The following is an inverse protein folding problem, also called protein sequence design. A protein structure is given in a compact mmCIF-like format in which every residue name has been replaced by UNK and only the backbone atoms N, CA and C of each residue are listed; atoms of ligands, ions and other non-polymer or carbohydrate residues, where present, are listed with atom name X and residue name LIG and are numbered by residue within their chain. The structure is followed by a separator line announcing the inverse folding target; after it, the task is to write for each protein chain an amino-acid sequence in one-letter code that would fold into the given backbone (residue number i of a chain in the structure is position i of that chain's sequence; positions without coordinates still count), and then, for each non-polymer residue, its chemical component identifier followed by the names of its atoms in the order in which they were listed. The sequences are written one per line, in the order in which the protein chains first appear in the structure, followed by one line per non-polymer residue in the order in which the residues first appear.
data_IF_364649732411
#
_entry.id   IF_364649732411
#
_cell.length_a   1.000
_cell.length_b   1.000
_cell.length_c   1.000
_cell.angle_alpha   90.00
_cell.angle_beta   90.00
_cell.angle_gamma   90.00
#
_symmetry.space_group_name_H-M   'P 1'
#
loop_
_entity.id
_entity.type
_entity.pdbx_description
1 polymer ?
#
# COMPACT_ATOMS: atom_id res chain seq x y z
N UNK A 1 32.19 -6.49 13.81
CA UNK A 1 32.03 -8.12 13.43
C UNK A 1 30.35 -8.15 12.73
N UNK A 2 30.07 -7.00 12.33
CA UNK A 2 28.86 -7.35 12.01
C UNK A 2 28.62 -7.42 10.51
N UNK A 3 29.64 -6.81 9.78
CA UNK A 3 29.68 -6.34 8.34
C UNK A 3 29.32 -7.93 7.56
N UNK A 4 28.84 -9.08 8.53
CA UNK A 4 28.48 -10.36 7.37
C UNK A 4 26.87 -10.76 7.52
N UNK A 5 25.91 -9.80 8.12
CA UNK A 5 24.69 -9.70 8.14
C UNK A 5 23.64 -8.50 6.81
N UNK A 6 25.35 -7.24 6.21
CA UNK A 6 24.85 -6.60 5.77
C UNK A 6 24.27 -7.05 4.17
N UNK A 7 25.11 -7.89 3.83
CA UNK A 7 24.86 -8.38 2.49
C UNK A 7 23.24 -9.27 2.21
N UNK A 8 23.19 -10.00 3.40
CA UNK A 8 22.37 -10.69 3.81
C UNK A 8 20.63 -10.21 3.41
N UNK A 9 20.38 -9.25 3.77
CA UNK A 9 19.68 -8.60 3.85
C UNK A 9 19.19 -7.59 2.84
N UNK A 10 20.13 -7.22 2.01
CA UNK A 10 20.27 -6.58 0.50
C UNK A 10 19.65 -7.70 -0.72
N UNK A 11 20.47 -8.42 -0.75
CA UNK A 11 19.80 -9.38 -1.66
C UNK A 11 18.75 -10.22 -1.23
N UNK A 12 18.29 -10.13 0.12
CA UNK A 12 16.66 -10.66 0.78
C UNK A 12 15.51 -9.64 -0.27
N UNK A 13 16.01 -8.00 0.55
CA UNK A 13 15.02 -6.90 -0.64
C UNK A 13 15.17 -7.26 -1.57
N UNK A 14 16.14 -7.64 -2.19
CA UNK A 14 15.97 -7.65 -4.38
C UNK A 14 15.48 -8.99 -4.10
N UNK A 15 15.93 -10.37 -3.88
CA UNK A 15 14.56 -11.58 -4.46
C UNK A 15 13.79 -11.11 -3.58
N UNK A 16 12.88 -10.50 -2.79
CA UNK A 16 11.55 -10.25 -2.58
C UNK A 16 11.33 -9.36 -3.14
N UNK A 17 12.12 -8.36 -4.00
CA UNK A 17 11.51 -7.53 -5.27
C UNK A 17 10.79 -8.26 -6.22
N UNK A 18 11.64 -9.19 -6.55
CA UNK A 18 11.02 -10.38 -7.51
C UNK A 18 10.07 -10.94 -7.81
N UNK A 19 9.21 -10.90 -6.49
CA UNK A 19 7.81 -11.57 -6.93
C UNK A 19 6.91 -10.54 -7.00
N UNK A 20 6.83 -9.39 -7.01
CA UNK A 20 5.97 -8.44 -7.36
C UNK A 20 6.04 -8.52 -9.17
N UNK A 21 7.32 -9.05 -9.61
CA UNK A 21 6.99 -9.74 -11.36
C UNK A 21 5.95 -10.74 -11.25
N UNK A 22 5.41 -10.65 -12.85
CA UNK A 22 5.00 -11.74 -13.45
C UNK A 22 5.50 -13.38 -13.21
N UNK A 23 5.49 -14.20 -12.72
CA UNK A 23 6.12 -15.96 -12.03
C UNK A 23 6.58 -16.17 -13.77
N UNK A 24 8.28 -16.06 -13.25
CA UNK A 24 8.37 -17.38 -14.21
C UNK A 24 9.14 -18.71 -13.56
N UNK A 25 9.58 -19.39 -14.14
CA UNK A 25 10.30 -20.97 -13.32
C UNK A 25 11.72 -20.65 -12.65
N UNK A 26 12.23 -19.32 -12.89
CA UNK A 26 13.33 -19.29 -11.89
C UNK A 26 12.50 -18.79 -10.20
N UNK A 27 11.66 -17.98 -10.64
CA UNK A 27 11.03 -18.04 -9.04
C UNK A 27 10.55 -19.07 -8.01
N UNK A 28 10.29 -20.33 -8.37
CA UNK A 28 9.74 -21.67 -7.80
C UNK A 28 11.41 -21.69 -7.03
N UNK A 29 12.32 -21.34 -7.48
CA UNK A 29 13.64 -21.77 -7.06
C UNK A 29 14.14 -20.48 -5.79
N UNK A 30 13.77 -19.47 -5.95
CA UNK A 30 13.21 -18.63 -5.19
C UNK A 30 12.61 -18.59 -3.73
N UNK A 31 11.16 -19.43 -3.81
CA UNK A 31 10.68 -19.60 -3.18
C UNK A 31 10.98 -20.69 -2.06
N UNK A 32 11.43 -21.36 -2.88
CA UNK A 32 11.99 -22.80 -2.14
C UNK A 32 13.01 -22.28 -1.55
N UNK A 33 13.98 -21.43 -1.62
CA UNK A 33 15.14 -20.57 -0.52
C UNK A 33 14.81 -19.99 0.24
N UNK A 34 13.63 -18.83 0.00
CA UNK A 34 13.06 -18.55 1.36
C UNK A 34 12.16 -18.81 2.32
N UNK A 35 12.00 -20.14 1.84
CA UNK A 35 11.10 -21.28 2.55
C UNK A 35 9.38 -20.93 2.50
N UNK A 36 9.20 -20.25 1.48
CA UNK A 36 7.71 -20.21 1.20
C UNK A 36 6.89 -21.60 1.17
N UNK A 37 5.69 -21.69 1.51
CA UNK A 37 4.62 -22.58 0.88
C UNK A 37 4.27 -23.12 0.10
N UNK A 38 4.73 -22.74 -0.69
CA UNK A 38 3.97 -22.98 -2.37
C UNK A 38 5.21 -22.58 -3.36
N UNK A 39 4.81 -22.71 -4.40
CA UNK A 39 5.51 -22.27 -5.52
C UNK A 39 4.45 -21.19 -6.26
N UNK A 40 5.53 -20.18 -6.92
CA UNK A 40 4.16 -19.06 -7.53
C UNK A 40 3.86 -19.29 -8.57
N UNK A 41 2.45 -18.95 -9.07
CA UNK A 41 1.58 -19.66 -9.97
C UNK A 41 0.96 -18.38 -10.53
N UNK A 42 1.01 -18.25 -11.84
CA UNK A 42 -0.11 -16.88 -12.97
C UNK A 42 -0.89 -16.52 -12.47
N UNK A 43 -1.87 -17.66 -11.73
CA UNK A 43 -2.97 -17.32 -11.46
C UNK A 43 -3.51 -16.62 -10.26
N UNK A 44 -2.82 -16.79 -8.98
CA UNK A 44 -2.55 -16.41 -8.09
C UNK A 44 -1.83 -14.93 -7.74
N UNK A 45 -0.91 -14.97 -9.07
CA UNK A 45 -0.49 -13.59 -9.24
C UNK A 45 -1.45 -12.52 -9.87
N UNK A 46 -1.87 -12.87 -10.70
CA UNK A 46 -3.46 -12.42 -11.66
C UNK A 46 -4.30 -11.88 -10.51
N UNK A 47 -5.08 -12.49 -9.81
CA UNK A 47 -5.88 -12.23 -8.73
C UNK A 47 -5.34 -11.33 -7.84
N UNK A 48 -3.89 -11.56 -7.23
CA UNK A 48 -3.59 -10.78 -6.30
C UNK A 48 -3.25 -9.45 -6.77
N UNK A 49 -2.35 -9.51 -7.86
CA UNK A 49 -1.40 -8.21 -7.94
C UNK A 49 -1.91 -7.34 -9.42
N UNK A 50 -2.93 -8.18 -10.47
CA UNK A 50 -3.25 -7.42 -11.34
C UNK A 50 -4.63 -7.35 -11.28
N UNK A 51 -5.88 -8.12 -10.45
CA UNK A 51 -7.09 -7.29 -10.24
C UNK A 51 -7.10 -6.35 -8.88
N UNK A 52 -6.61 -7.36 -7.25
CA UNK A 52 -7.44 -6.27 -6.85
C UNK A 52 -6.02 -5.32 -5.77
N UNK A 53 -4.75 -5.45 -5.65
CA UNK A 53 -3.70 -5.13 -5.65
C UNK A 53 -2.84 -4.83 -6.29
N UNK A 54 -2.71 -3.84 -7.63
CA UNK A 54 -1.60 -3.64 -8.27
C UNK A 54 -0.15 -2.86 -7.94
N UNK A 55 0.95 -3.25 -7.44
CA UNK A 55 1.96 -3.04 -6.65
C UNK A 55 2.39 -1.32 -7.42
N UNK A 56 2.02 -0.50 -7.48
CA UNK A 56 2.34 0.83 -7.91
C UNK A 56 1.92 1.80 -7.28
N UNK A 57 3.09 2.67 -6.65
CA UNK A 57 2.91 3.56 -5.41
C UNK A 57 2.01 4.65 -5.58
N UNK A 58 1.81 5.04 -7.46
CA UNK A 58 0.70 5.47 -7.33
C UNK A 58 -0.87 5.54 -7.31
N UNK A 59 -1.40 4.20 -7.07
CA UNK A 59 -2.71 3.67 -7.06
C UNK A 59 -2.64 3.99 -5.85
N UNK A 60 -1.92 4.02 -4.79
CA UNK A 60 -1.67 3.85 -3.22
C UNK A 60 -1.92 5.48 -2.50
N UNK A 61 -1.43 6.69 -3.31
CA UNK A 61 -0.42 8.00 -3.23
C UNK A 61 -1.54 8.91 -3.84
N UNK A 62 -1.52 8.65 -5.06
CA UNK A 62 -2.54 9.75 -6.20
C UNK A 62 -4.25 9.91 -5.39
N UNK A 63 -4.73 11.11 -5.59
CA UNK A 63 -5.87 11.20 -5.78
C UNK A 63 -6.79 10.14 -6.43
N UNK A 64 -6.74 9.95 -7.63
CA UNK A 64 -7.29 9.26 -8.16
C UNK A 64 -7.67 7.59 -8.01
N UNK A 65 -6.01 7.51 -7.64
CA UNK A 65 -6.43 6.07 -6.92
C UNK A 65 -5.66 5.05 -8.38
N UNK A 66 -5.45 5.28 -9.28
CA UNK A 66 -4.82 4.51 -10.50
C UNK A 66 -3.21 4.95 -10.66
N UNK A 67 -3.08 3.82 -11.41
CA UNK A 67 -1.59 4.29 -12.09
C UNK A 67 -1.27 5.36 -12.85
N UNK A 68 -0.33 6.30 -12.32
CA UNK A 68 0.35 7.88 -12.73
C UNK A 68 -0.07 8.58 -12.25
N UNK A 69 -0.18 9.86 -12.48
CA UNK A 69 -0.41 11.03 -11.65
C UNK A 69 0.56 11.49 -11.18
N UNK A 70 0.28 12.72 -9.93
CA UNK A 70 1.42 13.21 -9.42
C UNK A 70 2.55 12.46 -8.62
N UNK A 71 2.50 10.97 -7.69
CA UNK A 71 3.14 10.31 -7.20
C UNK A 71 3.96 9.85 -8.35
N UNK A 72 3.65 9.16 -9.41
CA UNK A 72 4.45 8.63 -10.52
C UNK A 72 5.34 9.58 -10.78
N UNK A 73 4.85 10.86 -11.21
CA UNK A 73 5.84 12.09 -11.48
C UNK A 73 6.83 12.15 -10.51
N UNK A 74 6.54 12.13 -9.13
CA UNK A 74 7.47 12.60 -8.03
C UNK A 74 8.39 11.66 -8.07
N UNK A 75 7.87 10.36 -8.09
CA UNK A 75 9.07 9.09 -8.06
C UNK A 75 9.94 9.07 -9.24
N UNK A 76 9.84 9.39 -10.46
CA UNK A 76 10.22 9.73 -11.34
C UNK A 76 12.04 10.96 -11.27
N UNK A 77 11.14 11.73 -10.33
CA UNK A 77 11.73 12.97 -10.24
C UNK A 77 13.02 12.68 -8.98
N UNK A 78 12.85 11.53 -8.56
CA UNK A 78 13.64 10.84 -7.56
C UNK A 78 14.84 10.04 -8.21
N UNK A 79 14.35 9.51 -9.05
CA UNK A 79 15.21 8.87 -9.52
C UNK A 79 16.14 9.80 -11.08
N UNK A 80 15.29 10.82 -11.35
CA UNK A 80 16.86 11.55 -11.83
C UNK A 80 17.13 12.38 -10.99
N UNK A 81 16.78 12.80 -9.52
CA UNK A 81 17.84 13.72 -8.59
C UNK A 81 18.84 12.50 -8.34
N UNK A 82 18.81 11.32 -8.27
CA UNK A 82 19.76 10.49 -7.95
C UNK A 82 20.70 10.37 -9.18
N UNK A 83 20.57 10.09 -10.55
CA UNK A 83 21.23 10.54 -11.43
C UNK A 83 21.07 8.94 -12.24
N UNK A 84 20.26 8.56 -12.08
CA UNK A 84 19.50 7.50 -12.81
C UNK A 84 18.58 7.40 -14.00
N UNK A 85 19.08 6.17 -14.90
CA UNK A 85 18.19 5.87 -15.50
C UNK A 85 16.16 5.69 -14.98
N UNK A 86 15.33 6.58 -15.33
CA UNK A 86 14.34 6.41 -14.82
C UNK A 86 13.63 4.77 -15.47
N UNK A 87 13.22 4.31 -14.86
CA UNK A 87 12.64 2.82 -15.50
C UNK A 87 11.15 3.39 -16.49
N UNK A 88 10.79 2.53 -17.08
CA UNK A 88 9.45 2.59 -17.70
C UNK A 88 8.06 2.48 -16.30
N UNK A 89 8.45 1.77 -15.61
CA UNK A 89 7.65 1.61 -14.02
C UNK A 89 7.98 1.84 -13.29
N UNK A 90 8.62 3.70 -12.44
CA UNK A 90 9.40 4.01 -11.52
C UNK A 90 8.78 3.93 -10.16
N UNK A 91 7.57 3.74 -10.27
CA UNK A 91 7.02 3.53 -8.59
C UNK A 91 6.48 2.37 -8.89
N UNK A 92 6.88 0.83 -9.28
CA UNK A 92 6.66 0.02 -8.92
C UNK A 92 7.26 -1.19 -8.19
N UNK A 93 6.58 -1.44 -6.90
CA UNK A 93 7.39 -2.08 -6.15
C UNK A 93 9.02 -2.33 -6.39
N UNK A 94 8.47 -3.53 -7.59
CA UNK A 94 10.12 -4.52 -7.64
C UNK A 94 10.94 -2.88 -7.90
N UNK A 95 10.53 -2.00 -8.37
CA UNK A 95 11.61 -0.78 -8.82
C UNK A 95 12.03 -0.17 -7.94
N UNK A 96 11.54 -0.16 -6.92
CA UNK A 96 11.75 0.71 -5.36
C UNK A 96 12.90 -0.08 -4.45
N UNK A 97 12.66 -1.41 -4.61
CA UNK A 97 13.38 -2.25 -3.73
C UNK A 97 14.31 -2.78 -4.44
N UNK A 98 14.75 -2.85 -5.67
CA UNK A 98 15.57 -2.57 -6.53
C UNK A 98 16.55 -1.52 -6.23
N UNK A 99 15.98 -0.10 -5.97
CA UNK A 99 16.74 0.91 -5.69
C UNK A 99 17.73 0.45 -4.34
N UNK A 100 16.31 0.37 -3.48
CA UNK A 100 16.84 0.69 -2.28
C UNK A 100 17.95 -0.86 -2.02
N UNK A 101 17.79 -2.34 -2.56
CA UNK A 101 18.78 -2.72 -2.47
C UNK A 101 20.57 -2.15 -3.07
N UNK A 102 19.73 -1.32 -3.75
CA UNK A 102 21.32 -1.13 -4.80
C UNK A 102 21.90 0.15 -3.64
N UNK A 103 21.07 1.40 -3.05
CA UNK A 103 21.65 2.29 -2.28
C UNK A 103 22.12 1.61 -1.18
N UNK A 104 21.63 0.63 -0.07
CA UNK A 104 21.98 -0.03 0.62
C UNK A 104 23.71 -0.57 0.35
N UNK A 105 23.93 -1.69 -0.45
CA UNK A 105 24.95 -2.02 -1.18
C UNK A 105 26.12 -0.61 -1.52
N UNK A 106 25.77 0.31 -2.08
CA UNK A 106 26.21 1.39 -2.28
C UNK A 106 27.26 2.17 -0.46
N UNK A 107 26.11 2.13 -0.11
CA UNK A 107 26.93 2.86 1.50
C UNK A 107 27.78 2.02 1.74
N UNK A 108 28.00 0.52 1.39
CA UNK A 108 28.75 -0.26 2.20
C UNK A 108 30.43 -0.21 1.95
N UNK A 109 30.28 0.71 0.18
CA UNK A 109 31.78 0.40 -0.29
C UNK A 109 32.25 1.96 0.10
N UNK A 110 31.53 2.91 0.39
CA UNK A 110 32.05 4.65 -0.34
C UNK A 110 32.61 4.79 1.16
N UNK A 111 34.05 5.26 0.87
CA UNK A 111 34.62 6.19 2.15
C UNK A 111 34.41 7.48 2.22
N UNK A 112 34.05 8.20 1.20
CA UNK A 112 34.05 9.54 0.92
C UNK A 112 33.03 10.17 1.81
N UNK A 113 33.36 11.27 3.24
CA UNK A 113 32.03 11.83 3.92
C UNK A 113 30.93 12.17 3.22
N UNK A 114 31.01 12.96 2.49
CA UNK A 114 30.28 13.52 1.49
C UNK A 114 29.34 12.88 0.55
N UNK A 115 30.06 11.86 0.23
CA UNK A 115 28.60 11.14 -0.23
C UNK A 115 27.95 9.75 0.32
N UNK A 116 28.99 9.36 1.39
CA UNK A 116 28.17 8.94 2.74
C UNK A 116 26.34 9.29 3.06
N UNK A 117 26.85 10.32 3.43
CA UNK A 117 25.96 11.67 3.12
C UNK A 117 24.68 11.86 3.16
N UNK A 118 24.99 11.69 1.53
CA UNK A 118 24.49 11.71 0.12
C UNK A 118 23.53 10.59 0.26
N UNK A 119 24.36 9.35 0.33
CA UNK A 119 23.66 7.96 0.55
C UNK A 119 22.62 7.78 0.94
N UNK A 120 23.02 8.19 2.65
CA UNK A 120 22.28 8.24 3.85
C UNK A 120 21.15 9.03 3.23
N UNK A 121 20.89 10.26 3.01
CA UNK A 121 19.77 10.74 2.67
C UNK A 121 19.21 10.29 1.72
N UNK A 122 19.38 10.00 0.39
CA UNK A 122 19.13 9.15 -0.27
C UNK A 122 18.16 8.15 0.09
N UNK A 123 19.05 7.07 0.69
CA UNK A 123 18.34 6.36 1.77
C UNK A 123 17.16 6.31 2.35
N UNK A 124 17.22 7.53 3.61
CA UNK A 124 15.97 7.97 4.24
C UNK A 124 15.09 8.19 3.17
N UNK A 125 15.20 9.15 2.17
CA UNK A 125 13.92 9.53 1.24
C UNK A 125 13.24 8.66 0.54
N UNK A 126 14.74 7.53 0.31
CA UNK A 126 13.41 6.37 -0.74
C UNK A 126 12.51 5.86 -0.16
N UNK A 127 12.75 5.78 1.47
CA UNK A 127 11.80 4.77 2.49
C UNK A 127 10.59 5.46 3.34
N UNK A 128 11.43 6.90 3.44
CA UNK A 128 10.29 7.66 4.16
C UNK A 128 9.56 8.04 3.07
N UNK A 129 9.86 8.57 1.52
CA UNK A 129 9.09 9.79 0.66
C UNK A 129 8.26 8.43 -0.27
N UNK A 130 8.89 7.48 0.07
CA UNK A 130 8.30 6.32 -1.41
C UNK A 130 8.03 5.18 -1.32
N UNK A 131 8.47 4.54 -0.01
CA UNK A 131 8.09 3.01 -0.08
C UNK A 131 7.28 3.27 1.74
N UNK A 132 7.51 3.78 2.80
CA UNK A 132 6.92 3.51 3.61
C UNK A 132 5.22 4.14 3.77
N UNK A 133 5.10 5.30 3.01
CA UNK A 133 3.69 5.97 2.96
C UNK A 133 2.73 4.69 2.57
N UNK A 134 3.02 3.60 2.08
CA UNK A 134 2.01 3.21 1.48
C UNK A 134 2.23 1.81 1.12
N UNK A 135 3.33 0.97 1.44
CA UNK A 135 3.55 -0.44 1.62
C UNK A 135 3.38 -0.87 3.05
N UNK A 136 3.47 -0.48 3.78
CA UNK A 136 2.75 -1.15 5.11
C UNK A 136 1.55 -1.59 5.11
N UNK A 137 0.70 -0.87 4.82
CA UNK A 137 -1.27 -0.98 4.36
C UNK A 137 -0.81 -2.03 3.13
N UNK A 138 -0.30 -1.73 2.10
CA UNK A 138 -0.12 -2.76 0.76
C UNK A 138 -0.47 -3.78 1.14
N UNK A 139 1.16 -3.91 2.19
CA UNK A 139 1.28 -5.71 2.41
C UNK A 139 0.22 -6.17 3.71
N UNK A 140 -0.20 -5.62 4.38
CA UNK A 140 -1.13 -5.87 5.26
C UNK A 140 -2.55 -6.33 4.68
N UNK A 141 -2.91 -5.33 3.09
CA UNK A 141 -3.75 -6.41 2.52
C UNK A 141 -3.46 -7.52 1.48
N UNK A 142 -2.12 -7.91 1.11
CA UNK A 142 -1.91 -8.33 0.33
C UNK A 142 -1.64 -9.97 1.28
N UNK A 143 -1.42 -10.19 2.33
CA UNK A 143 -1.44 -10.49 3.82
C UNK A 143 -2.56 -11.57 3.68
N UNK A 144 -3.39 -10.56 3.92
CA UNK A 144 -4.88 -10.98 4.50
C UNK A 144 -5.10 -11.50 3.13
N UNK A 145 -5.60 -11.51 2.10
CA UNK A 145 -6.19 -12.02 0.54
C UNK A 145 -5.23 -13.58 0.51
N UNK A 146 -3.72 -13.20 0.24
CA UNK A 146 -2.58 -13.80 0.25
C UNK A 146 -2.65 -15.26 0.99
N UNK A 147 -3.55 -15.15 1.97
CA UNK A 147 -3.32 -16.02 3.14
C UNK A 147 -3.20 -17.82 2.93
N UNK A 148 -2.30 -18.11 3.17
CA UNK A 148 -2.00 -19.91 2.51
C UNK A 148 -1.49 -19.91 1.36
N UNK A 149 -1.22 -18.60 0.26
CA UNK A 149 -0.16 -18.69 -0.47
C UNK A 149 0.75 -17.93 -0.34
N UNK A 150 1.89 -18.56 -1.75
CA UNK A 150 3.25 -17.89 -1.30
C UNK A 150 3.10 -16.78 -1.14
N UNK A 151 2.58 -15.76 -1.61
CA UNK A 151 2.28 -13.92 -1.59
C UNK A 151 2.10 -13.22 -0.42
N UNK A 152 0.96 -14.41 0.58
CA UNK A 152 0.83 -14.06 1.85
C UNK A 152 1.91 -14.19 2.43
N UNK A 153 2.59 -15.29 2.82
CA UNK A 153 4.16 -15.69 2.98
C UNK A 153 5.41 -14.44 2.33
N UNK A 154 5.35 -13.81 1.52
CA UNK A 154 6.19 -13.07 0.87
C UNK A 154 6.02 -11.84 1.45
N UNK A 155 4.52 -11.33 1.64
CA UNK A 155 3.85 -9.62 2.17
C UNK A 155 4.59 -10.02 3.47
N UNK A 156 4.56 -11.02 4.53
CA UNK A 156 4.68 -11.56 5.62
C UNK A 156 6.60 -11.01 6.33
N UNK A 157 7.14 -11.79 5.18
CA UNK A 157 8.68 -11.61 5.02
C UNK A 157 9.19 -10.21 4.35
N UNK A 158 8.27 -10.00 3.78
CA UNK A 158 8.76 -8.28 3.57
C UNK A 158 8.31 -7.54 4.09
N UNK A 159 7.36 -7.04 5.15
CA UNK A 159 7.06 -6.46 6.16
C UNK A 159 7.78 -6.85 7.51
N UNK A 160 8.59 -7.70 7.64
CA UNK A 160 9.53 -8.04 8.65
C UNK A 160 11.04 -7.92 8.28
N UNK A 161 11.12 -7.56 6.98
CA UNK A 161 12.39 -7.31 6.43
C UNK A 161 12.18 -5.70 6.49
N UNK A 162 11.00 -5.06 5.91
CA UNK A 162 10.98 -3.82 6.30
C UNK A 162 11.26 -3.03 8.42
N UNK A 163 10.42 -3.59 8.68
CA UNK A 163 10.38 -3.01 9.50
C UNK A 163 12.24 -3.41 10.83
N UNK A 164 12.98 -3.95 10.21
CA UNK A 164 14.66 -4.59 10.42
C UNK A 164 14.91 -3.31 9.62
N UNK A 165 14.62 -2.42 8.49
CA UNK A 165 15.38 -1.42 7.86
C UNK A 165 15.21 -0.15 8.24
N UNK A 166 13.98 -0.12 8.62
CA UNK A 166 12.90 1.56 8.89
C UNK A 166 13.90 2.25 10.41
N UNK A 167 13.83 0.83 11.23
CA UNK A 167 14.28 1.49 12.41
C UNK A 167 15.88 2.23 12.84
N UNK A 168 16.79 1.45 11.70
CA UNK A 168 17.98 2.03 11.25
C UNK A 168 17.96 3.36 10.77
N UNK A 169 16.66 4.20 10.04
CA UNK A 169 16.73 5.28 9.15
C UNK A 169 17.07 6.90 9.90
N UNK A 170 16.86 6.56 11.47
CA UNK A 170 16.64 7.87 11.96
C UNK A 170 15.20 8.11 11.69
N UNK A 171 14.73 9.09 12.55
CA UNK A 171 13.57 9.86 13.01
C UNK A 171 13.20 10.40 11.25
N UNK A 172 11.31 10.18 11.30
CA UNK A 172 10.97 10.77 10.09
C UNK A 172 11.22 12.49 10.39
N UNK A 173 11.77 13.34 9.95
CA UNK A 173 11.48 14.60 10.01
C UNK A 173 10.45 15.21 9.72
N UNK A 174 10.13 15.07 8.50
CA UNK A 174 8.60 15.93 7.98
C UNK A 174 7.92 14.60 7.70
N UNK A 175 6.19 15.13 7.32
CA UNK A 175 5.57 14.36 6.87
C UNK A 175 5.71 14.19 5.12
N UNK A 176 5.16 12.71 4.66
CA UNK A 176 5.68 12.54 3.18
C UNK A 176 4.53 13.58 2.50
N UNK A 177 5.52 14.34 1.55
CA UNK A 177 4.77 15.58 0.51
C UNK A 177 3.44 14.64 -0.14
N UNK A 178 3.91 12.99 -0.33
CA UNK A 178 2.45 12.59 -0.62
C UNK A 178 1.14 12.22 0.17
N UNK A 179 0.84 12.38 1.38
CA UNK A 179 0.53 12.62 1.95
C UNK A 179 0.33 13.73 2.59
N UNK A 180 0.61 14.79 2.59
CA UNK A 180 0.70 16.21 2.65
C UNK A 180 0.14 16.60 1.84
N UNK A 181 0.23 16.61 0.45
CA UNK A 181 -0.87 16.68 -0.20
C UNK A 181 -2.12 16.44 -0.70
N UNK A 182 -2.70 15.36 0.21
CA UNK A 182 -3.64 14.35 -0.02
C UNK A 182 -5.08 15.00 1.03
N UNK A 183 -6.14 14.97 -0.21
CA UNK A 183 -7.34 15.21 0.98
C UNK A 183 -8.03 14.70 1.30
N UNK A 184 -8.64 14.61 2.60
CA UNK A 184 -9.63 13.21 3.23
C UNK A 184 -10.81 12.82 2.63
N UNK A 185 -11.52 12.31 2.60
CA UNK A 185 -13.11 11.77 1.84
C UNK A 185 -14.08 12.83 1.65
N UNK A 186 -14.41 13.26 0.31
CA UNK A 186 -15.29 14.35 0.35
C UNK A 186 -17.01 14.37 0.87
N UNK A 187 -17.22 15.46 1.32
CA UNK A 187 -18.17 15.15 1.80
C UNK A 187 -19.09 15.09 0.74
N UNK A 188 -20.34 14.47 -0.01
CA UNK A 188 -21.31 14.29 -0.84
C UNK A 188 -22.47 15.10 -1.15
N UNK A 189 -22.54 15.39 0.49
CA UNK A 189 -23.25 16.52 0.57
C UNK A 189 -22.86 18.16 -0.28
N UNK A 190 -21.93 18.24 0.03
CA UNK A 190 -21.06 19.33 -0.10
C UNK A 190 -20.71 19.72 -1.51
N UNK A 191 -19.69 18.10 -2.20
CA UNK A 191 -19.07 18.30 -2.71
C UNK A 191 -19.68 17.22 -3.97
N UNK A 192 -20.33 16.17 -3.59
CA UNK A 192 -21.59 15.64 -4.89
C UNK A 192 -21.35 14.16 -4.75
N UNK A 193 -22.01 13.12 -4.93
CA UNK A 193 -22.06 11.50 -4.77
C UNK A 193 -20.78 11.30 -5.84
N UNK A 194 -20.86 11.69 -6.96
CA UNK A 194 -19.58 11.35 -7.95
C UNK A 194 -18.01 11.30 -6.99
N UNK A 195 -17.73 12.18 -6.58
CA UNK A 195 -16.36 12.42 -6.21
C UNK A 195 -16.23 11.99 -4.57
N UNK A 196 -17.43 12.01 -3.94
CA UNK A 196 -17.15 10.99 -3.00
C UNK A 196 -16.68 9.41 -3.36
N UNK A 197 -17.74 8.66 -3.80
CA UNK A 197 -17.58 7.12 -4.48
C UNK A 197 -16.79 7.17 -5.46
N UNK A 198 -15.42 8.03 -6.36
CA UNK A 198 -14.28 7.46 -6.67
C UNK A 198 -13.63 7.99 -5.25
N UNK A 199 -13.54 8.77 -4.76
CA UNK A 199 -12.49 8.72 -3.37
C UNK A 199 -12.27 7.32 -2.38
N UNK A 200 -13.77 7.23 -2.40
CA UNK A 200 -13.31 5.60 -2.09
C UNK A 200 -12.34 4.18 -2.19
N UNK A 201 -12.45 4.53 -3.24
CA UNK A 201 -11.20 3.38 -4.06
C UNK A 201 -9.30 4.45 -4.02
N UNK A 202 -9.64 5.68 -3.49
CA UNK A 202 -8.29 5.65 -3.71
C UNK A 202 -7.49 5.96 -1.69
N UNK A 203 -7.21 4.95 -1.90
CA UNK A 203 -6.24 4.86 -0.16
C UNK A 203 -6.34 5.96 0.41
N UNK A 204 -5.24 7.28 -0.35
CA UNK A 204 -4.70 8.01 0.40
C UNK A 204 -6.05 8.96 0.93
N UNK A 205 -6.81 9.32 0.37
CA UNK A 205 -8.26 10.03 0.54
C UNK A 205 -9.29 9.15 1.73
N UNK A 206 -9.26 8.17 1.14
CA UNK A 206 -9.94 7.24 2.09
C UNK A 206 -9.33 6.54 3.58
N UNK A 207 -8.20 6.44 3.59
CA UNK A 207 -7.46 5.63 4.47
C UNK A 207 -7.45 4.50 4.81
N UNK A 208 -8.13 3.29 3.85
CA UNK A 208 -8.47 2.27 4.17
C UNK A 208 -8.16 1.80 2.34
N UNK A 209 -8.09 0.56 2.30
CA UNK A 209 -7.30 0.13 1.03
C UNK A 209 -9.24 -1.01 0.64
N UNK A 210 -9.81 -0.58 0.08
CA UNK A 210 -11.23 -1.27 -0.34
C UNK A 210 -11.31 -2.35 -1.26
N UNK A 211 -11.19 -3.71 -1.10
CA UNK A 211 -10.90 -4.75 -2.05
C UNK A 211 -12.56 -5.42 -2.05
N UNK A 212 -12.49 -6.03 -3.40
CA UNK A 212 -13.21 -7.15 -3.69
C UNK A 212 -13.86 -7.38 -2.99
N UNK A 213 -13.58 -8.55 -2.12
CA UNK A 213 -13.63 -9.28 -1.37
C UNK A 213 -14.19 -8.67 0.23
N UNK A 214 -13.93 -7.43 0.18
CA UNK A 214 -14.15 -6.69 1.22
C UNK A 214 -15.85 -6.46 1.08
N UNK A 215 -16.05 -5.95 -0.24
CA UNK A 215 -17.43 -5.26 -0.80
C UNK A 215 -18.48 -7.02 -1.04
N UNK A 216 -17.88 -7.84 -1.13
CA UNK A 216 -18.83 -9.07 -1.28
C UNK A 216 -19.25 -9.51 0.18
N UNK A 217 -18.38 -9.41 1.26
CA UNK A 217 -18.22 -10.08 2.60
C UNK A 217 -19.52 -9.39 3.02
N UNK A 218 -19.56 -8.11 2.68
CA UNK A 218 -20.56 -6.86 2.84
C UNK A 218 -22.22 -7.05 2.30
N UNK A 219 -21.75 -7.47 0.85
CA UNK A 219 -23.01 -8.00 0.01
C UNK A 219 -23.85 -9.16 0.92
N UNK A 220 -22.92 -10.31 1.31
CA UNK A 220 -23.45 -11.30 2.08
C UNK A 220 -24.06 -10.71 3.58
N UNK A 221 -23.26 -9.55 4.38
CA UNK A 221 -24.04 -9.23 5.40
C UNK A 221 -25.68 -8.83 5.25
N UNK A 222 -25.67 -8.28 4.25
CA UNK A 222 -26.69 -7.46 3.69
C UNK A 222 -27.88 -8.18 2.74
N UNK A 223 -27.69 -9.43 2.53
CA UNK A 223 -28.04 -10.48 1.78
C UNK A 223 -28.27 -9.62 0.28
N UNK A 224 -28.10 -9.18 -0.39
CA UNK A 224 -27.35 -8.55 -1.75
C UNK A 224 -26.61 -9.30 -2.35
N UNK A 225 -26.99 -9.72 -3.78
CA UNK A 225 -26.02 -10.58 -4.96
C UNK A 225 -25.22 -9.89 -5.48
N UNK A 226 -24.40 -9.36 -5.40
CA UNK A 226 -24.01 -8.54 -6.76
C UNK A 226 -23.92 -9.19 -7.94
N UNK A 227 -24.14 -8.46 -9.16
CA UNK A 227 -24.50 -9.25 -10.54
C UNK A 227 -22.97 -9.02 -11.35
N UNK A 228 -21.55 -8.57 -10.74
CA UNK A 228 -20.39 -8.10 -11.46
C UNK A 228 -19.45 -8.53 -10.46
N UNK A 229 -18.34 -8.61 -10.97
CA UNK A 229 -17.14 -8.91 -9.96
C UNK A 229 -16.04 -7.65 -9.97
N UNK A 230 -16.51 -6.90 -10.83
CA UNK A 230 -16.20 -5.08 -11.09
C UNK A 230 -16.19 -4.73 -9.15
N UNK A 231 -14.70 -3.92 -8.21
CA UNK A 231 -15.50 -3.76 -7.07
C UNK A 231 -16.04 -1.97 -7.24
N UNK A 232 -16.45 -1.59 -8.19
CA UNK A 232 -16.49 -0.27 -8.44
C UNK A 232 -18.27 -0.63 -8.69
N UNK A 233 -18.38 -1.31 -9.61
CA UNK A 233 -19.75 -1.82 -9.75
C UNK A 233 -20.53 -2.44 -8.52
N UNK A 234 -19.97 -3.15 -7.86
CA UNK A 234 -20.26 -4.30 -6.56
C UNK A 234 -21.02 -2.71 -5.65
N UNK A 235 -20.13 -1.91 -5.32
CA UNK A 235 -20.28 -0.86 -4.95
C UNK A 235 -21.26 0.09 -4.88
N UNK A 236 -21.92 0.19 -6.27
CA UNK A 236 -22.52 1.27 -7.12
C UNK A 236 -23.98 0.45 -6.57
N UNK A 237 -24.05 -1.19 -7.01
CA UNK A 237 -25.27 -1.73 -6.55
C UNK A 237 -25.78 -1.62 -4.93
N UNK A 238 -24.41 -1.94 -4.38
CA UNK A 238 -24.82 -2.07 -2.71
C UNK A 238 -25.76 -0.84 -2.42
N UNK A 239 -25.11 0.43 -2.87
CA UNK A 239 -25.87 1.82 -2.47
C UNK A 239 -26.71 1.95 -2.77
N UNK A 240 -26.98 0.89 -4.40
CA UNK A 240 -28.64 1.30 -5.05
C UNK A 240 -29.57 1.10 -4.06
N UNK A 241 -29.29 -0.37 -3.77
CA UNK A 241 -30.44 -1.19 -3.07
C UNK A 241 -30.43 -0.90 -1.60
N UNK A 242 -28.96 -0.90 -0.91
CA UNK A 242 -29.41 -0.47 0.74
C UNK A 242 -28.19 0.41 1.25
N UNK A 243 -28.61 1.80 0.88
CA UNK A 243 -27.44 2.80 1.26
C UNK A 243 -27.01 3.25 2.84
N UNK A 244 -27.68 3.05 3.43
CA UNK A 244 -27.58 3.28 4.81
C UNK A 244 -26.83 1.97 5.10
N UNK A 245 -27.25 0.61 5.21
CA UNK A 245 -26.29 -0.44 5.50
C UNK A 245 -25.11 -0.66 4.96
N UNK A 246 -25.22 -0.42 3.81
CA UNK A 246 -23.72 -0.12 2.48
C UNK A 246 -22.68 1.30 3.40
N UNK A 247 -22.95 2.00 3.48
CA UNK A 247 -22.75 3.13 4.13
C UNK A 247 -22.07 2.80 5.46
N UNK A 248 -23.24 2.26 6.48
CA UNK A 248 -22.84 1.76 7.94
C UNK A 248 -21.67 0.53 8.16
N UNK A 249 -21.80 -0.29 6.82
CA UNK A 249 -20.47 -1.17 6.77
C UNK A 249 -19.45 -0.91 6.08
N UNK A 250 -19.45 0.65 5.73
CA UNK A 250 -18.26 0.78 5.35
C UNK A 250 -17.30 1.47 6.28
N UNK A 251 -18.10 2.10 6.95
CA UNK A 251 -17.59 3.14 8.13
C UNK A 251 -16.83 2.07 9.18
N UNK A 252 -17.49 0.85 9.52
CA UNK A 252 -17.35 -0.29 10.36
C UNK A 252 -16.08 -1.07 9.98
N UNK A 253 -16.01 -0.85 8.70
CA UNK A 253 -14.22 -1.36 7.96
C UNK A 253 -13.35 -0.12 8.12
N UNK A 254 -13.83 0.59 7.98
CA UNK A 254 -12.52 2.29 8.34
C UNK A 254 -12.70 2.28 9.79
N UNK A 255 -12.55 2.23 10.60
CA UNK A 255 -12.76 1.77 11.89
C UNK A 255 -12.09 0.65 12.13
N UNK A 256 -12.24 -0.71 11.91
CA UNK A 256 -11.74 -1.36 12.02
C UNK A 256 -9.90 -1.30 11.65
N UNK A 257 -9.66 -0.86 10.11
CA UNK A 257 -8.84 -0.65 9.43
C UNK A 257 -7.96 0.66 10.50
N UNK A 258 -8.49 1.35 10.88
CA UNK A 258 -7.77 2.60 12.07
C UNK A 258 -6.91 1.68 13.16
N UNK A 259 -7.27 1.06 13.50
CA UNK A 259 -7.04 0.39 14.50
C UNK A 259 -5.82 -1.11 14.43
N UNK A 260 -6.45 -1.76 13.21
CA UNK A 260 -4.87 -2.84 12.66
C UNK A 260 -3.75 -2.23 12.18
N UNK A 261 -4.02 -0.73 11.61
CA UNK A 261 -2.63 -0.20 11.41
C UNK A 261 -1.53 -0.20 12.63
N UNK A 262 -2.30 0.11 13.38
CA UNK A 262 -1.62 0.94 15.07
C UNK A 262 -1.04 -0.02 15.33
N UNK A 263 -1.79 -1.46 15.66
CA UNK A 263 -1.17 -2.46 16.24
C UNK A 263 0.18 -2.91 15.64
N UNK A 264 0.15 -2.89 14.18
CA UNK A 264 1.46 -3.40 13.52
C UNK A 264 2.14 -2.23 12.96
N UNK A 265 1.80 -1.64 13.07
CA UNK A 265 2.90 -0.59 12.59
C UNK A 265 3.43 0.89 13.33
N UNK A 266 2.82 0.74 14.43
CA UNK A 266 2.97 1.71 15.25
C UNK A 266 4.42 2.30 15.65
N UNK A 267 5.59 1.27 15.49
CA UNK A 267 6.77 1.74 15.22
C UNK A 267 7.25 2.85 14.11
N UNK A 268 6.07 3.21 13.31
CA UNK A 268 6.56 3.96 12.03
C UNK A 268 5.95 5.87 12.64
N UNK A 269 5.16 5.75 13.58
CA UNK A 269 4.93 7.16 14.47
C UNK A 269 4.12 7.77 13.62
N UNK A 270 4.17 9.39 13.46
CA UNK A 270 3.90 9.78 12.06
C UNK A 270 3.08 9.64 11.00
N UNK A 271 3.35 8.39 10.84
CA UNK A 271 2.83 7.88 9.65
C UNK A 271 1.93 7.09 10.01
N UNK A 272 1.70 6.38 10.57
CA UNK A 272 1.23 4.97 11.03
C UNK A 272 -0.59 6.38 11.29
N UNK A 273 -0.15 7.23 12.48
CA UNK A 273 -0.79 8.19 12.80
C UNK A 273 -1.44 8.54 11.55
N UNK A 274 -0.89 9.28 10.86
CA UNK A 274 -1.84 9.57 9.61
C UNK A 274 -2.76 8.60 9.12
N UNK A 275 -2.20 7.65 8.94
CA UNK A 275 -3.49 6.31 8.06
C UNK A 275 -4.49 6.09 8.96
N UNK A 276 -4.12 6.32 10.30
CA UNK A 276 -4.73 5.58 11.36
C UNK A 276 -6.13 7.08 11.18
N UNK A 277 -5.84 8.31 11.66
CA UNK A 277 -6.50 9.46 11.35
C UNK A 277 -7.29 9.69 10.49
N UNK A 278 -7.00 8.98 9.13
CA UNK A 278 -7.28 9.28 7.78
C UNK A 278 -8.47 8.35 7.54
N UNK A 279 -8.27 6.80 8.40
CA UNK A 279 -9.18 5.69 8.06
C UNK A 279 -10.30 6.26 9.08
N UNK A 280 -10.03 6.72 10.00
CA UNK A 280 -11.50 7.29 11.74
C UNK A 280 -12.24 8.77 10.79
N UNK A 281 -11.49 9.38 9.90
CA UNK A 281 -11.75 10.68 9.33
C UNK A 281 -13.37 10.12 8.54
N UNK A 282 -12.56 9.11 7.78
CA UNK A 282 -13.95 8.71 6.85
C UNK A 282 -14.75 7.45 7.22
N UNK A 283 -14.37 7.16 8.53
CA UNK A 283 -15.46 6.28 9.21
C UNK A 283 -16.49 6.81 10.05
N UNK A 284 -15.84 8.05 10.38
CA UNK A 284 -16.76 8.92 10.93
C UNK A 284 -17.66 9.39 9.91
N UNK A 285 -17.27 10.17 8.85
CA UNK A 285 -18.10 10.53 7.75
C UNK A 285 -18.85 9.44 7.32
N UNK A 286 -18.81 8.34 6.87
CA UNK A 286 -18.97 7.30 6.36
C UNK A 286 -20.48 6.74 7.56
N UNK A 287 -20.49 6.79 8.90
CA UNK A 287 -21.24 6.37 9.88
C UNK A 287 -22.26 7.67 9.84
N UNK A 288 -21.98 9.01 10.15
CA UNK A 288 -23.09 10.24 9.67
C UNK A 288 -24.04 10.15 8.47
N UNK A 289 -23.32 9.70 7.15
CA UNK A 289 -24.39 9.75 6.35
C UNK A 289 -25.22 8.10 6.29
N UNK A 290 -25.06 7.37 6.73
CA UNK A 290 -25.69 6.03 7.49
C UNK A 290 -26.26 6.83 8.11
N UNK A 291 -26.43 7.35 9.44
CA UNK A 291 -27.38 7.69 9.94
C UNK A 291 -28.65 9.21 9.63
N UNK A 292 -28.30 10.35 8.93
CA UNK A 292 -28.80 11.16 8.21
C UNK A 292 -29.99 10.52 7.43
N UNK A 293 -29.35 9.11 6.42
CA UNK A 293 -30.59 8.15 5.73
C UNK A 293 -32.06 8.00 6.83
N UNK A 294 -31.12 7.04 7.67
CA UNK A 294 -32.05 6.44 8.63
C UNK A 294 -33.27 7.86 9.52
N UNK A 295 -32.77 8.73 9.57
CA UNK A 295 -33.69 9.62 9.67
C UNK A 295 -34.57 10.52 9.03
N UNK A 296 -34.27 10.54 7.46
CA UNK A 296 -35.23 10.85 6.67
C UNK A 296 -36.14 9.31 6.01
N UNK A 297 -36.15 8.07 6.77
CA UNK A 297 -37.24 7.19 6.18
C UNK A 297 -38.33 7.23 7.32
#
# INVERSE_FOLDING_TARGET
MFSGNYGFVVELIRALGVFCEPPVDEHSRLADILGFSESPCCDVYQEIFCRDLPPYASVYLSNEGVVGGEALERISGFWKALRREVPHEPDHLSRLLGLAAFLEENQSFVREPARTLLIERSRAALFWEHLLPWVPMYLDRVETIGKGTVYGDWAKLLSETLVCKFECLGPLEDLPRHLVASSGLPDPRRRGAAQFFSSLFAPVQSGFILLTEDLNNLADEIGILPKDHDRQAILKDLLRVAPQETLGGLAKMAFERSCSISERWSSLGELCFHWERRAKESGELLQQLSWDLEEEA
#
